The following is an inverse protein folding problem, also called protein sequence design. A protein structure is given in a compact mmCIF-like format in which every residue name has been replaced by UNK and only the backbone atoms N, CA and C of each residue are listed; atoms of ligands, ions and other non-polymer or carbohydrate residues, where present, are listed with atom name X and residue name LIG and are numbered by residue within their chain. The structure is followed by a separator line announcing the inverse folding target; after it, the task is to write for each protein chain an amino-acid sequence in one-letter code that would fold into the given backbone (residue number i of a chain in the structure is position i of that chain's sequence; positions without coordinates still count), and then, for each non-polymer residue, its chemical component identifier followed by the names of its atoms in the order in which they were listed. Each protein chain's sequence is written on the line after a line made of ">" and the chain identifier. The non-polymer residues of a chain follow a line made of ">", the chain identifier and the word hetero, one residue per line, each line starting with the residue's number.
data_IF_148133629056
#
_entry.id   IF_148133629056
#
_cell.length_a   1.000
_cell.length_b   1.000
_cell.length_c   1.000
_cell.angle_alpha   90.00
_cell.angle_beta   90.00
_cell.angle_gamma   90.00
#
_symmetry.space_group_name_H-M   'P 1'
#
loop_
_entity.id
_entity.type
_entity.pdbx_description
1 polymer ?
#
# COMPACT_ATOMS: atom_id res chain seq x y z
N UNK A 1 37.86 30.58 30.72
CA UNK A 1 36.14 30.16 30.94
C UNK A 1 35.18 31.04 30.07
N UNK A 2 35.46 32.25 29.48
CA UNK A 2 34.12 32.65 28.41
C UNK A 2 33.41 31.55 28.21
N UNK A 3 34.50 30.65 27.23
CA UNK A 3 34.07 30.24 26.18
C UNK A 3 33.43 28.55 26.55
N UNK A 4 34.11 27.73 27.47
CA UNK A 4 32.97 27.29 28.60
C UNK A 4 31.93 26.98 28.54
N UNK A 5 31.74 28.45 29.12
CA UNK A 5 30.04 28.65 29.80
C UNK A 5 29.64 28.94 28.46
N UNK A 6 29.93 29.52 26.61
CA UNK A 6 29.21 29.75 26.01
C UNK A 6 28.91 28.52 25.25
N UNK A 7 30.38 27.16 25.49
CA UNK A 7 30.17 25.70 25.03
C UNK A 7 28.94 24.85 25.38
N UNK A 8 28.86 24.95 27.17
CA UNK A 8 27.81 24.58 27.89
C UNK A 8 26.66 25.02 27.67
N UNK A 9 26.49 26.35 27.59
CA UNK A 9 25.08 27.40 27.35
C UNK A 9 24.78 26.34 26.02
N UNK A 10 25.38 26.44 24.87
CA UNK A 10 25.26 26.08 23.49
C UNK A 10 24.67 24.87 23.58
N UNK A 11 25.33 23.76 24.54
CA UNK A 11 24.88 22.33 24.93
C UNK A 11 24.07 22.15 25.13
N UNK A 12 23.34 23.04 26.46
CA UNK A 12 22.38 22.79 27.51
C UNK A 12 21.37 23.09 26.31
N UNK A 13 21.55 24.23 25.52
CA UNK A 13 20.14 24.72 24.58
C UNK A 13 19.85 23.53 23.74
N UNK A 14 20.78 23.15 23.12
CA UNK A 14 20.69 21.89 21.87
C UNK A 14 19.82 20.42 22.67
N UNK A 15 19.95 20.37 24.43
CA UNK A 15 19.38 19.52 25.25
C UNK A 15 18.50 19.56 25.41
N UNK A 16 17.90 20.83 25.41
CA UNK A 16 16.42 21.34 25.69
C UNK A 16 15.73 21.33 24.47
N UNK A 17 16.31 21.20 22.90
CA UNK A 17 15.45 21.32 21.92
C UNK A 17 14.83 20.03 22.14
N UNK A 18 16.45 19.07 22.17
CA UNK A 18 16.36 17.96 21.98
C UNK A 18 14.74 16.94 22.86
N UNK A 19 14.74 17.48 23.83
CA UNK A 19 13.90 17.17 24.71
C UNK A 19 12.12 17.18 24.41
N UNK A 20 12.07 17.87 23.62
CA UNK A 20 10.75 18.57 23.01
C UNK A 20 10.39 17.95 21.63
N UNK A 21 11.29 17.31 20.62
CA UNK A 21 11.13 16.26 19.85
C UNK A 21 10.12 15.20 19.69
N UNK A 22 9.15 15.34 19.46
CA UNK A 22 8.30 14.05 19.82
C UNK A 22 7.66 13.69 18.14
N UNK A 23 7.53 12.66 17.90
CA UNK A 23 6.38 11.88 16.84
C UNK A 23 4.93 12.75 16.87
N UNK A 24 4.51 12.62 16.17
CA UNK A 24 2.92 13.47 15.56
C UNK A 24 1.67 12.25 16.68
N UNK A 25 1.47 12.57 17.48
CA UNK A 25 -0.04 11.75 18.62
C UNK A 25 -0.69 11.36 17.23
N UNK A 26 -1.42 9.98 17.74
CA UNK A 26 -2.52 9.73 16.76
C UNK A 26 -3.57 9.97 17.90
N UNK A 27 -4.83 10.54 17.66
CA UNK A 27 -5.97 10.95 18.12
C UNK A 27 -6.68 9.33 19.24
N UNK A 28 -6.88 9.47 20.39
CA UNK A 28 -7.58 8.50 20.65
C UNK A 28 -9.50 8.72 20.23
N UNK A 29 -9.73 7.08 20.08
CA UNK A 29 -10.79 7.04 19.55
C UNK A 29 -11.57 6.97 20.85
N UNK A 30 -12.66 8.17 20.98
CA UNK A 30 -13.68 8.45 21.84
C UNK A 30 -14.47 7.09 22.55
N UNK A 31 -15.27 7.14 21.27
CA UNK A 31 -16.13 5.39 21.06
C UNK A 31 -16.24 4.84 20.06
N UNK A 32 -16.05 3.41 20.29
CA UNK A 32 -16.01 2.81 18.85
C UNK A 32 -17.30 2.87 18.37
N UNK A 33 -17.06 2.59 17.10
CA UNK A 33 -18.87 2.87 16.37
C UNK A 33 -18.26 2.33 14.84
N UNK A 34 -18.84 0.89 14.52
CA UNK A 34 -18.40 0.22 13.72
C UNK A 34 -18.94 1.00 11.95
N UNK A 35 -19.81 1.92 12.18
CA UNK A 35 -20.41 2.61 10.91
C UNK A 35 -19.43 3.90 10.80
N UNK A 36 -18.75 4.37 11.71
CA UNK A 36 -17.57 5.75 11.49
C UNK A 36 -16.63 5.46 11.23
N UNK A 37 -16.05 6.13 10.66
CA UNK A 37 -14.49 6.54 10.16
C UNK A 37 -13.94 5.89 8.52
N UNK A 38 -13.31 6.01 8.27
CA UNK A 38 -12.69 5.49 6.84
C UNK A 38 -12.52 3.87 6.85
N UNK A 39 -14.01 4.02 6.25
CA UNK A 39 -14.38 2.21 5.69
C UNK A 39 -14.95 2.45 4.33
N UNK A 40 -14.59 1.02 3.51
CA UNK A 40 -15.27 0.71 2.91
C UNK A 40 -16.58 1.30 2.37
N UNK A 41 -17.74 0.59 3.49
CA UNK A 41 -18.94 0.61 3.93
C UNK A 41 -19.52 1.83 3.66
N UNK A 42 -18.71 2.91 4.09
CA UNK A 42 -19.12 4.53 4.12
C UNK A 42 -18.88 5.55 2.97
N UNK A 43 -18.43 5.00 2.09
CA UNK A 43 -18.20 5.39 0.44
C UNK A 43 -19.39 5.72 -0.03
N UNK A 44 -19.88 6.62 -0.41
CA UNK A 44 -21.22 6.79 -1.57
C UNK A 44 -21.11 5.83 -2.64
N UNK A 45 -21.59 4.92 -3.29
CA UNK A 45 -21.85 4.07 -3.98
C UNK A 45 -22.69 4.55 -5.11
N UNK A 46 -22.90 5.85 -5.11
CA UNK A 46 -23.95 6.29 -6.32
C UNK A 46 -23.58 6.80 -7.54
N UNK A 47 -22.42 6.66 -7.73
CA UNK A 47 -21.70 6.89 -8.91
C UNK A 47 -21.41 5.83 -10.13
N UNK A 48 -21.42 4.54 -9.72
CA UNK A 48 -20.76 3.67 -9.52
C UNK A 48 -22.31 2.27 -9.94
N UNK A 49 -22.73 2.00 -11.16
CA UNK A 49 -23.56 0.47 -10.92
C UNK A 49 -22.67 -0.52 -10.35
N UNK A 50 -23.13 -1.34 -9.40
CA UNK A 50 -22.07 -2.37 -8.98
C UNK A 50 -22.04 -3.87 -9.47
N UNK A 51 -22.18 -3.64 -10.84
CA UNK A 51 -22.04 -4.92 -11.89
C UNK A 51 -20.70 -5.17 -12.27
N UNK A 52 -19.67 -3.70 -12.11
CA UNK A 52 -18.46 -3.91 -12.08
C UNK A 52 -17.22 -4.00 -11.11
N UNK A 53 -16.45 -4.43 -10.51
CA UNK A 53 -15.96 -3.96 -9.33
C UNK A 53 -14.26 -4.44 -9.88
N UNK A 54 -13.47 -3.01 -9.50
CA UNK A 54 -12.14 -3.07 -10.22
C UNK A 54 -11.18 -2.92 -8.83
N UNK A 55 -10.01 -3.71 -8.89
CA UNK A 55 -9.51 -3.24 -7.84
C UNK A 55 -8.08 -3.42 -8.58
N UNK A 56 -7.15 -1.99 -8.10
CA UNK A 56 -5.86 -2.41 -8.23
C UNK A 56 -4.67 -2.55 -7.45
N UNK A 57 -3.89 -3.59 -7.70
CA UNK A 57 -2.65 -3.53 -6.60
C UNK A 57 -1.58 -2.58 -6.91
N UNK A 58 -0.61 -2.06 -5.86
CA UNK A 58 0.46 -1.25 -6.45
C UNK A 58 1.41 -1.80 -6.06
N UNK A 59 3.20 -2.58 -6.08
CA UNK A 59 3.82 -3.14 -5.33
C UNK A 59 4.37 -2.10 -4.82
N UNK A 60 5.97 -2.63 -4.10
CA UNK A 60 6.61 -1.27 -3.64
C UNK A 60 7.92 -1.29 -4.32
N UNK A 61 8.60 -0.74 -4.31
CA UNK A 61 9.72 -0.71 -5.38
C UNK A 61 10.00 0.94 -5.51
N UNK A 62 10.22 1.66 -4.56
CA UNK A 62 10.06 3.38 -4.74
C UNK A 62 10.06 4.19 -5.85
N UNK A 63 10.28 5.23 -6.41
CA UNK A 63 10.10 5.52 -7.52
C UNK A 63 10.10 4.71 -9.03
N UNK A 64 10.71 3.85 -8.91
CA UNK A 64 10.50 2.90 -10.00
C UNK A 64 8.67 2.14 -9.60
N UNK A 65 8.32 2.02 -8.67
CA UNK A 65 6.75 1.44 -8.61
C UNK A 65 6.02 2.74 -8.70
N UNK A 66 6.01 3.53 -8.44
CA UNK A 66 5.41 4.38 -8.21
C UNK A 66 5.45 4.89 -9.95
N UNK A 67 6.46 5.23 -10.78
CA UNK A 67 6.36 5.56 -11.65
C UNK A 67 5.25 4.59 -12.71
N UNK A 68 5.87 3.27 -12.41
CA UNK A 68 5.07 1.87 -13.24
C UNK A 68 3.75 2.15 -12.97
N UNK A 69 3.14 2.78 -11.47
CA UNK A 69 1.40 1.98 -11.11
C UNK A 69 0.76 3.44 -12.04
N UNK A 70 1.84 4.32 -12.39
CA UNK A 70 1.33 6.23 -12.57
C UNK A 70 0.98 5.76 -14.36
N UNK A 71 2.07 5.18 -14.68
CA UNK A 71 1.23 4.42 -16.32
C UNK A 71 0.50 3.86 -16.59
N UNK A 72 0.17 3.34 -15.59
CA UNK A 72 -1.27 2.10 -15.33
C UNK A 72 -1.66 2.88 -15.37
N UNK A 73 -2.05 3.53 -14.86
CA UNK A 73 -3.63 4.80 -14.58
C UNK A 73 -3.49 6.01 -15.56
N UNK A 74 -2.47 6.18 -16.13
CA UNK A 74 -2.05 6.91 -17.97
C UNK A 74 -3.18 6.05 -18.65
N UNK A 75 -2.94 4.47 -18.80
CA UNK A 75 -3.46 4.12 -19.98
C UNK A 75 -4.78 3.89 -18.89
N UNK A 76 -5.05 3.24 -18.12
CA UNK A 76 -6.59 3.64 -17.68
C UNK A 76 -7.68 4.44 -18.11
N UNK A 77 -6.90 5.70 -17.71
CA UNK A 77 -7.28 7.13 -18.06
C UNK A 77 -7.84 6.88 -19.53
N UNK A 78 -7.24 6.48 -20.59
CA UNK A 78 -7.50 6.49 -21.55
C UNK A 78 -8.54 5.49 -22.48
N UNK A 79 -9.09 4.42 -21.64
CA UNK A 79 -9.31 3.15 -21.53
C UNK A 79 -10.88 2.97 -21.62
N UNK A 80 -11.90 2.84 -22.35
CA UNK A 80 -13.33 2.53 -21.95
C UNK A 80 -13.09 0.93 -21.92
N UNK A 81 -14.39 0.23 -20.94
CA UNK A 81 -15.08 -0.85 -20.75
C UNK A 81 -16.58 -0.70 -21.05
N UNK A 82 -17.13 -1.76 -22.16
CA UNK A 82 -18.59 -1.89 -22.66
C UNK A 82 -19.33 -2.97 -21.60
N UNK A 83 -19.99 -2.21 -20.62
CA UNK A 83 -20.99 -3.27 -19.34
C UNK A 83 -22.48 -2.76 -20.14
N UNK A 84 -23.42 -3.83 -20.25
CA UNK A 84 -25.02 -3.87 -21.16
C UNK A 84 -24.78 -2.70 -21.89
N UNK A 85 -23.76 -2.72 -22.94
CA UNK A 85 -24.12 -1.52 -23.85
C UNK A 85 -23.93 -0.32 -23.72
N UNK A 86 -23.00 -0.26 -21.97
CA UNK A 86 -23.14 1.23 -22.15
C UNK A 86 -21.09 1.33 -21.90
N UNK A 87 -20.59 2.47 -22.62
CA UNK A 87 -19.32 2.74 -22.55
C UNK A 87 -18.84 3.94 -21.12
N UNK A 88 -18.28 2.61 -20.50
CA UNK A 88 -17.18 3.89 -19.40
C UNK A 88 -15.91 3.48 -19.29
N UNK A 89 -15.47 5.15 -18.50
CA UNK A 89 -14.23 5.15 -18.31
C UNK A 89 -13.76 3.98 -17.36
N UNK A 90 -12.45 3.22 -17.55
CA UNK A 90 -12.45 2.26 -17.03
C UNK A 90 -11.24 2.61 -15.44
N UNK A 91 -10.70 3.86 -15.61
CA UNK A 91 -10.41 5.04 -14.30
C UNK A 91 -11.22 4.93 -13.54
N UNK A 92 -12.50 5.22 -13.86
CA UNK A 92 -13.43 5.84 -12.95
C UNK A 92 -14.26 4.82 -12.42
N UNK A 93 -14.29 3.50 -12.95
CA UNK A 93 -14.53 2.78 -12.30
C UNK A 93 -14.14 1.63 -11.36
N UNK A 94 -12.69 2.02 -10.61
CA UNK A 94 -11.95 1.77 -10.30
C UNK A 94 -12.48 1.92 -8.75
N UNK A 95 -12.74 0.52 -7.70
CA UNK A 95 -13.57 0.60 -6.46
C UNK A 95 -11.64 0.51 -5.49
N UNK A 96 -11.21 0.11 -5.72
CA UNK A 96 -10.32 -0.08 -4.71
C UNK A 96 -8.82 -0.25 -5.09
N UNK A 97 -7.63 0.46 -4.53
CA UNK A 97 -6.34 0.86 -4.58
C UNK A 97 -5.67 0.39 -3.42
N UNK A 98 -5.03 -0.89 -3.09
CA UNK A 98 -4.03 -1.68 -2.42
C UNK A 98 -2.42 -1.32 -2.58
N UNK A 99 -1.86 -0.49 -1.72
CA UNK A 99 -0.38 -0.26 -1.92
C UNK A 99 0.77 -0.39 -1.12
N UNK A 100 1.72 0.14 -1.45
CA UNK A 100 2.73 -0.47 -0.94
C UNK A 100 4.11 0.11 -1.19
N UNK A 101 4.73 0.45 -0.09
CA UNK A 101 5.74 1.82 -0.14
C UNK A 101 5.86 2.57 -1.44
N UNK A 102 6.87 2.81 -2.67
CA UNK A 102 6.75 3.60 -3.89
C UNK A 102 5.28 4.19 -4.29
N UNK A 103 4.69 2.50 -5.03
CA UNK A 103 3.28 2.28 -5.45
C UNK A 103 2.30 3.48 -4.62
N UNK A 104 2.12 3.37 -2.54
CA UNK A 104 1.25 4.26 -2.25
C UNK A 104 1.64 5.45 -2.79
N UNK A 105 2.84 5.96 -2.88
CA UNK A 105 2.93 8.05 -2.96
C UNK A 105 1.85 7.81 -4.38
N UNK A 106 1.64 6.94 -5.67
CA UNK A 106 0.82 6.95 -6.45
C UNK A 106 -0.81 6.78 -6.38
N UNK A 107 -0.72 6.09 -4.92
CA UNK A 107 -2.29 5.48 -4.91
C UNK A 107 -2.86 6.72 -3.96
N UNK A 108 -2.15 7.21 -3.44
CA UNK A 108 -2.44 7.98 -2.16
C UNK A 108 -2.74 9.44 -2.79
N UNK A 109 -1.94 9.75 -3.90
CA UNK A 109 -1.83 11.34 -4.45
C UNK A 109 -3.04 11.01 -5.31
N UNK A 110 -3.49 9.94 -5.92
CA UNK A 110 -4.65 9.64 -6.86
C UNK A 110 -5.83 10.02 -6.18
N UNK A 111 -5.65 8.81 -4.91
CA UNK A 111 -7.16 9.02 -4.27
C UNK A 111 -7.49 10.55 -3.46
N UNK A 112 -6.49 10.95 -3.01
CA UNK A 112 -6.39 12.49 -2.15
C UNK A 112 -7.14 13.44 -3.70
N UNK A 113 -6.60 13.57 -4.88
CA UNK A 113 -6.23 14.85 -5.41
C UNK A 113 -6.64 14.35 -7.02
N UNK A 114 -7.40 13.36 -7.03
CA UNK A 114 -8.22 12.95 -8.39
C UNK A 114 -7.38 13.10 -9.76
N UNK A 115 -8.08 13.30 -10.52
CA UNK A 115 -7.61 13.66 -12.01
C UNK A 115 -6.21 14.43 -11.64
N UNK A 116 -5.91 15.56 -10.87
CA UNK A 116 -4.96 16.33 -10.87
C UNK A 116 -3.52 15.75 -11.38
N UNK A 117 -3.22 14.40 -10.76
CA UNK A 117 -2.18 13.52 -10.86
C UNK A 117 -1.96 13.65 -12.38
N UNK A 118 -2.63 14.09 -13.51
CA UNK A 118 -2.62 14.24 -14.51
C UNK A 118 -2.49 15.24 -15.27
N UNK A 119 -2.60 16.28 -14.81
CA UNK A 119 -2.70 18.25 -14.91
C UNK A 119 -0.69 17.76 -15.52
N UNK A 120 -0.52 18.39 -16.17
CA UNK A 120 0.94 18.84 -16.53
C UNK A 120 1.38 19.87 -15.59
N UNK A 121 2.74 19.54 -14.87
CA UNK A 121 3.06 20.25 -13.99
C UNK A 121 2.41 20.86 -12.70
N UNK A 122 1.58 19.20 -12.39
CA UNK A 122 1.54 19.07 -10.80
C UNK A 122 2.58 18.25 -10.18
N UNK A 123 2.05 18.43 -8.96
CA UNK A 123 2.78 18.23 -7.38
C UNK A 123 3.83 16.76 -7.58
N UNK A 124 2.85 15.58 -8.01
CA UNK A 124 3.10 14.77 -7.74
C UNK A 124 3.87 14.52 -8.76
N UNK A 125 4.20 14.59 -10.22
CA UNK A 125 5.07 14.68 -11.06
C UNK A 125 6.49 15.37 -10.48
N UNK A 126 6.38 16.91 -10.91
CA UNK A 126 7.74 17.59 -10.69
C UNK A 126 8.35 17.83 -8.79
N UNK A 127 7.40 17.33 -8.07
CA UNK A 127 8.26 17.14 -6.69
C UNK A 127 8.26 15.66 -6.00
N UNK A 128 8.07 14.83 -7.21
CA UNK A 128 7.94 13.20 -6.63
C UNK A 128 8.96 12.47 -8.25
N UNK A 129 7.95 12.23 -8.66
CA UNK A 129 8.22 11.56 -9.78
C UNK A 129 9.61 12.12 -10.92
N UNK A 130 9.47 13.25 -10.72
CA UNK A 130 11.39 13.39 -11.96
C UNK A 130 12.21 14.10 -10.50
N UNK A 131 11.83 13.96 -9.29
CA UNK A 131 12.80 15.10 -8.37
C UNK A 131 13.33 13.93 -7.37
N UNK A 132 14.42 14.67 -7.17
CA UNK A 132 15.39 14.33 -5.86
C UNK A 132 15.15 14.07 -5.21
N UNK A 133 13.83 13.19 -4.35
CA UNK A 133 13.49 13.81 -2.87
C UNK A 133 14.62 13.19 -1.74
N UNK A 134 15.26 11.86 -2.60
CA UNK A 134 16.59 11.24 -2.15
C UNK A 134 17.53 11.91 -1.72
N UNK A 135 18.30 13.36 -2.24
CA UNK A 135 19.17 13.90 -1.88
C UNK A 135 18.16 15.24 -0.98
N UNK A 136 17.00 15.20 -0.82
CA UNK A 136 16.24 16.47 -0.11
C UNK A 136 16.72 15.46 1.48
N UNK A 137 15.71 14.19 1.52
CA UNK A 137 16.18 13.62 2.34
C UNK A 137 17.63 13.71 2.78
N UNK A 138 18.73 13.69 2.52
CA UNK A 138 20.13 13.53 2.76
C UNK A 138 20.10 14.86 3.64
N UNK A 139 20.00 16.03 2.88
CA UNK A 139 20.21 17.55 3.24
C UNK A 139 19.60 17.77 4.45
N UNK A 140 18.04 17.45 4.76
CA UNK A 140 17.39 17.16 6.26
C UNK A 140 17.87 16.85 6.98
N UNK A 141 18.63 15.34 6.81
CA UNK A 141 19.44 14.69 7.60
C UNK A 141 20.42 14.81 8.23
N UNK A 142 21.39 15.81 7.42
CA UNK A 142 22.38 16.61 7.98
C UNK A 142 22.57 18.10 8.47
N UNK A 143 20.88 18.57 8.60
CA UNK A 143 20.83 20.03 8.66
C UNK A 143 21.12 19.98 10.73
N UNK A 144 21.91 20.90 10.88
CA UNK A 144 21.73 20.79 12.47
C UNK A 144 20.83 20.79 13.34
N UNK A 145 19.47 21.81 12.95
CA UNK A 145 18.33 21.76 13.44
C UNK A 145 17.98 20.03 13.65
N UNK A 146 18.11 19.88 12.40
CA UNK A 146 16.91 18.18 12.52
C UNK A 146 17.93 17.10 13.70
N UNK A 147 19.52 17.40 13.87
CA UNK A 147 20.41 16.84 14.49
C UNK A 147 20.06 16.72 15.93
N UNK A 148 19.65 17.58 16.32
CA UNK A 148 19.10 18.44 17.74
C UNK A 148 17.72 17.50 18.19
N UNK A 149 16.77 17.41 17.07
CA UNK A 149 15.52 16.48 16.96
C UNK A 149 15.84 15.53 17.11
N UNK A 150 16.93 14.54 16.05
CA UNK A 150 16.57 13.15 16.19
C UNK A 150 17.77 12.90 17.12
N UNK A 151 18.41 13.73 18.10
CA UNK A 151 18.78 13.43 19.61
C UNK A 151 17.77 12.70 20.92
N UNK A 152 16.52 12.89 20.32
CA UNK A 152 15.13 12.70 20.92
C UNK A 152 14.81 11.25 20.88
N UNK A 153 14.40 10.31 21.46
CA UNK A 153 14.11 8.96 21.73
C UNK A 153 12.95 8.65 21.12
N UNK A 154 11.75 9.78 21.23
CA UNK A 154 10.95 9.79 20.53
C UNK A 154 10.70 10.40 18.98
N UNK A 155 11.36 11.08 18.59
CA UNK A 155 11.80 11.25 17.58
C UNK A 155 12.65 10.89 16.61
N UNK A 156 12.20 10.07 14.94
CA UNK A 156 13.06 9.32 14.08
C UNK A 156 13.44 9.66 12.68
N UNK A 157 14.15 9.34 11.95
CA UNK A 157 14.34 9.73 10.37
C UNK A 157 13.09 9.71 9.85
N UNK A 158 11.93 8.92 10.35
CA UNK A 158 10.53 8.68 9.24
C UNK A 158 9.75 10.00 9.48
N UNK A 159 9.76 10.57 10.89
CA UNK A 159 9.72 11.90 10.84
C UNK A 159 10.09 12.90 10.09
N UNK A 160 11.38 12.97 9.82
CA UNK A 160 12.03 13.72 8.97
C UNK A 160 11.48 13.75 7.52
N UNK A 161 11.27 12.13 6.95
CA UNK A 161 10.77 11.72 5.89
C UNK A 161 9.15 12.13 5.77
N UNK A 162 8.46 11.77 6.92
CA UNK A 162 7.19 12.78 6.74
C UNK A 162 6.65 13.74 6.54
N UNK A 163 7.23 14.51 6.90
CA UNK A 163 7.55 16.15 7.09
C UNK A 163 7.83 16.68 5.57
N UNK A 164 8.50 15.96 5.10
CA UNK A 164 9.19 15.95 3.74
C UNK A 164 8.12 15.59 2.87
N UNK A 165 7.51 14.72 2.86
CA UNK A 165 6.25 13.98 1.74
C UNK A 165 5.11 14.96 2.03
N UNK A 166 4.75 15.38 3.35
CA UNK A 166 4.14 16.47 3.39
C UNK A 166 4.23 17.87 2.73
N UNK A 167 5.45 18.22 2.57
CA UNK A 167 5.67 19.65 1.89
C UNK A 167 5.70 19.63 0.56
N UNK A 168 6.35 18.40 0.27
CA UNK A 168 6.69 18.12 -1.41
C UNK A 168 5.03 17.92 -2.01
N UNK A 169 4.23 17.03 -1.62
CA UNK A 169 3.37 16.28 -2.47
C UNK A 169 1.96 16.34 -1.20
N UNK A 170 1.82 15.71 -0.22
CA UNK A 170 0.62 15.52 -0.03
C UNK A 170 -0.06 17.17 1.02
N UNK A 171 0.42 18.30 1.32
CA UNK A 171 0.12 18.65 2.15
C UNK A 171 -0.33 18.65 3.30
N UNK A 172 -1.66 18.76 3.77
CA UNK A 172 -2.41 18.52 4.97
C UNK A 172 -3.58 18.15 5.48
N UNK A 173 -3.31 17.25 3.78
CA UNK A 173 -4.05 16.20 3.25
C UNK A 173 -4.00 15.01 4.65
N UNK A 174 -5.42 14.37 5.41
CA UNK A 174 -5.35 13.51 6.10
C UNK A 174 -7.05 12.43 5.60
N UNK A 175 -6.87 11.32 6.54
CA UNK A 175 -8.18 10.73 6.48
C UNK A 175 -9.52 11.53 7.17
N UNK A 176 -9.30 11.93 7.88
CA UNK A 176 -10.47 12.59 7.44
C UNK A 176 -11.40 13.40 6.44
N UNK A 177 -10.13 14.06 5.68
CA UNK A 177 -10.60 14.50 3.99
C UNK A 177 -11.17 13.27 3.33
N UNK A 178 -10.70 12.29 3.18
CA UNK A 178 -11.46 11.11 2.75
C UNK A 178 -12.03 10.57 2.85
N UNK A 179 -12.80 10.40 4.86
CA UNK A 179 -13.74 9.93 4.85
C UNK A 179 -14.92 11.49 4.61
N UNK A 180 -14.74 12.63 4.64
CA UNK A 180 -15.55 13.71 3.61
C UNK A 180 -15.85 13.88 2.46
N UNK A 181 -15.26 13.44 1.80
CA UNK A 181 -15.45 13.30 0.18
C UNK A 181 -16.27 12.22 -0.26
N UNK A 182 -15.88 10.80 0.70
CA UNK A 182 -16.59 9.58 0.47
C UNK A 182 -17.25 9.29 -0.60
N UNK A 183 -15.53 9.09 -1.47
CA UNK A 183 -15.51 9.10 -3.21
C UNK A 183 -14.63 8.37 -3.39
N UNK A 184 -14.85 6.90 -4.64
CA UNK A 184 -13.76 5.89 -4.95
C UNK A 184 -12.62 6.56 -5.95
N UNK A 185 -11.64 6.02 -5.39
CA UNK A 185 -11.35 4.35 -5.14
C UNK A 185 -11.05 4.66 -3.61
N UNK A 186 -11.42 3.67 -3.08
CA UNK A 186 -11.21 3.24 -1.29
C UNK A 186 -9.35 2.71 -0.97
N UNK A 187 -8.70 3.71 -0.62
CA UNK A 187 -7.59 3.33 -0.55
C UNK A 187 -7.02 2.89 0.70
N UNK A 188 -5.87 1.13 0.40
CA UNK A 188 -5.39 0.80 1.30
C UNK A 188 -3.76 0.60 1.41
N UNK A 189 -3.62 1.93 1.95
CA UNK A 189 -2.07 2.09 2.27
C UNK A 189 -1.97 1.17 3.14
N UNK A 190 -0.73 -0.04 3.32
CA UNK A 190 -0.53 -1.16 3.82
C UNK A 190 1.32 -0.51 3.99
N UNK A 191 1.17 -0.89 5.62
CA UNK A 191 3.02 -0.96 6.23
C UNK A 191 2.98 -2.35 7.40
N UNK A 192 3.61 -2.90 7.66
CA UNK A 192 3.95 -3.92 8.92
C UNK A 192 4.25 -3.31 10.17
N UNK A 193 3.00 -4.26 10.91
CA UNK A 193 3.56 -4.59 12.34
C UNK A 193 5.04 -4.59 12.56
N UNK A 194 6.01 -4.21 12.91
CA UNK A 194 7.30 -4.37 13.45
C UNK A 194 7.31 -5.66 14.45
N UNK A 195 6.30 -5.82 15.59
CA UNK A 195 6.15 -6.96 16.64
C UNK A 195 5.61 -8.36 16.30
N UNK A 196 5.05 -8.18 14.80
CA UNK A 196 4.20 -9.60 14.82
C UNK A 196 5.06 -9.34 13.10
N UNK A 197 5.31 -8.84 12.54
CA UNK A 197 5.70 -9.19 10.91
C UNK A 197 4.13 -9.08 10.09
N UNK A 198 3.16 -8.93 10.50
CA UNK A 198 1.80 -8.91 10.00
C UNK A 198 1.39 -7.59 9.50
N UNK A 199 0.67 -7.50 8.10
CA UNK A 199 0.10 -6.29 7.70
C UNK A 199 -0.52 -5.72 8.17
N UNK A 200 -0.27 -4.44 8.53
CA UNK A 200 -0.80 -3.18 8.99
C UNK A 200 -1.53 -2.47 8.18
N UNK A 201 -2.65 -2.11 7.65
CA UNK A 201 -3.60 -1.34 6.81
C UNK A 201 -4.24 -0.10 7.47
N UNK A 202 -4.15 0.91 6.31
CA UNK A 202 -4.55 2.11 7.16
C UNK A 202 -6.07 2.40 6.63
N UNK A 203 -6.79 1.90 7.88
CA UNK A 203 -8.40 1.38 7.37
C UNK A 203 -9.07 1.78 8.89
N UNK A 204 -9.82 2.23 8.81
CA UNK A 204 -10.38 2.14 10.32
C UNK A 204 -10.46 1.06 11.30
N UNK A 205 -11.10 -0.14 10.25
CA UNK A 205 -10.95 -1.32 10.99
C UNK A 205 -9.69 -1.79 11.35
N UNK A 206 -8.91 -1.17 11.00
CA UNK A 206 -7.41 -1.83 11.54
C UNK A 206 -6.78 -0.94 12.76
N UNK A 207 -7.20 0.44 12.68
CA UNK A 207 -7.26 1.42 14.09
C UNK A 207 -8.23 1.05 15.14
N UNK A 208 -9.38 0.88 15.03
CA UNK A 208 -10.57 0.13 16.04
C UNK A 208 -9.66 -0.62 17.22
N UNK A 209 -9.18 -1.53 17.01
CA UNK A 209 -8.71 -2.66 18.41
C UNK A 209 -7.71 -1.56 19.07
N UNK A 210 -6.63 -1.13 18.53
CA UNK A 210 -5.55 -0.21 19.41
C UNK A 210 -6.47 1.14 19.68
N UNK A 211 -7.99 1.28 19.29
CA UNK A 211 -8.43 3.09 20.13
C UNK A 211 -8.48 3.99 19.73
N UNK A 212 -7.74 4.02 17.90
CA UNK A 212 -7.10 5.45 17.68
C UNK A 212 -7.75 5.84 16.57
N UNK A 213 -8.19 6.89 15.95
CA UNK A 213 -8.52 7.73 15.13
C UNK A 213 -7.64 7.68 13.92
N UNK A 214 -7.93 6.85 12.99
CA UNK A 214 -7.17 6.83 11.62
C UNK A 214 -7.59 8.36 11.58
N UNK A 215 -8.58 9.02 11.12
CA UNK A 215 -9.48 10.27 10.98
C UNK A 215 -7.93 11.44 10.82
N UNK A 216 -7.17 11.16 12.05
CA UNK A 216 -6.19 12.25 13.03
C UNK A 216 -5.02 12.05 11.96
N UNK A 217 -4.82 11.18 10.91
CA UNK A 217 -3.30 10.53 11.00
C UNK A 217 -3.15 11.54 9.23
N UNK A 218 -2.00 11.50 8.69
CA UNK A 218 -2.00 12.71 7.37
C UNK A 218 -1.55 11.61 6.59
N UNK A 219 -2.30 11.76 5.84
CA UNK A 219 -1.51 10.73 4.00
C UNK A 219 -0.30 10.73 4.08
N UNK A 220 0.41 11.50 4.54
CA UNK A 220 1.94 11.48 4.19
C UNK A 220 2.33 10.62 5.47
N UNK A 221 1.95 10.30 6.63
CA UNK A 221 2.12 9.76 7.58
C UNK A 221 2.16 8.36 7.56
N UNK A 222 0.93 8.01 6.81
CA UNK A 222 0.29 6.59 6.10
C UNK A 222 1.58 5.91 5.00
N UNK A 223 1.73 7.22 3.73
CA UNK A 223 2.38 6.81 2.49
C UNK A 223 4.04 6.89 3.48
N UNK A 224 4.63 7.20 4.48
CA UNK A 224 6.07 7.07 4.75
C UNK A 224 6.05 5.70 5.92
N UNK A 225 4.93 5.88 6.77
CA UNK A 225 4.99 3.96 7.10
C UNK A 225 5.04 3.30 6.26
N UNK A 226 4.40 2.80 4.75
CA UNK A 226 4.52 2.20 3.99
C UNK A 226 5.68 1.85 3.07
N UNK A 227 5.99 3.40 2.88
CA UNK A 227 8.00 3.28 2.34
C UNK A 227 8.78 3.18 3.77
N UNK A 228 8.88 2.66 4.81
CA UNK A 228 9.66 2.97 5.71
C UNK A 228 10.57 1.95 5.85
N UNK A 229 11.24 1.96 5.01
CA UNK A 229 12.49 0.55 4.31
C UNK A 229 12.98 0.74 5.52
N UNK A 230 13.13 -0.70 6.44
CA UNK A 230 14.60 -0.94 7.33
C UNK A 230 15.67 -0.51 6.94
N UNK A 231 16.73 -0.10 7.94
CA UNK A 231 17.78 0.37 7.83
C UNK A 231 17.80 2.01 7.10
N UNK A 232 16.97 2.00 6.50
CA UNK A 232 17.10 3.75 6.09
C UNK A 232 16.61 4.52 6.80
N UNK A 233 15.58 3.91 7.77
CA UNK A 233 14.21 4.66 8.50
C UNK A 233 14.38 4.31 9.90
N UNK A 234 13.68 4.78 10.54
CA UNK A 234 13.53 4.18 12.10
C UNK A 234 12.18 3.90 12.13
N UNK A 235 11.68 2.68 12.86
CA UNK A 235 10.12 2.40 12.47
C UNK A 235 9.26 3.60 12.97
N UNK A 236 8.42 3.78 12.09
CA UNK A 236 7.52 5.08 12.27
C UNK A 236 6.37 4.60 13.83
N UNK A 237 6.13 5.27 14.88
CA UNK A 237 5.69 4.97 15.94
C UNK A 237 4.45 5.31 15.86
N UNK A 238 3.22 4.75 15.80
CA UNK A 238 1.62 5.01 16.62
C UNK A 238 1.26 4.97 17.93
N UNK A 239 0.57 5.43 18.01
CA UNK A 239 0.04 5.88 19.65
C UNK A 239 -1.27 4.44 19.72
N UNK A 240 -1.18 4.09 20.61
CA UNK A 240 -2.21 2.71 21.13
C UNK A 240 -2.64 3.26 22.63
N UNK A 241 -4.47 3.07 22.28
CA UNK A 241 -5.15 3.32 23.71
C UNK A 241 -5.92 2.01 24.16
N UNK A 242 -5.73 0.91 24.10
CA UNK A 242 -6.71 -0.37 24.54
C UNK A 242 -7.28 -0.32 25.64
N UNK A 243 -8.35 -0.53 25.17
CA UNK A 243 -9.33 -0.15 26.57
C UNK A 243 -10.37 1.28 26.54
N UNK A 244 -9.56 1.86 25.66
CA UNK A 244 -10.19 2.88 25.86
C UNK A 244 -11.26 3.81 25.46
N UNK A 245 -12.28 3.08 24.09
CA UNK A 245 -13.00 3.25 23.14
C UNK A 245 -14.38 2.13 23.58
N UNK A 246 -14.27 1.01 24.11
CA UNK A 246 -15.28 0.43 24.42
C UNK A 246 -15.13 -0.83 22.94
N UNK A 247 -14.17 -0.97 22.31
CA UNK A 247 -14.12 -1.68 21.54
C UNK A 247 -15.23 -3.00 21.31
N UNK A 248 -15.39 -3.58 20.77
CA UNK A 248 -16.06 -4.58 20.55
C UNK A 248 -15.58 -5.43 19.46
N UNK A 249 -15.02 -6.81 19.99
CA UNK A 249 -14.10 -7.55 18.72
C UNK A 249 -15.41 -7.95 17.74
N UNK A 250 -15.13 -8.18 16.78
CA UNK A 250 -15.86 -8.72 15.64
C UNK A 250 -16.38 -10.28 15.53
N UNK A 251 -17.57 -10.66 15.76
CA UNK A 251 -17.82 -12.43 15.98
C UNK A 251 -16.83 -13.10 14.79
N UNK A 252 -16.21 -12.62 14.00
CA UNK A 252 -15.13 -13.41 13.00
C UNK A 252 -14.03 -13.66 13.63
N UNK A 253 -13.86 -12.67 14.08
CA UNK A 253 -12.22 -12.70 15.13
C UNK A 253 -12.56 -14.44 15.89
N UNK A 254 -13.41 -14.61 17.05
CA UNK A 254 -13.61 -15.45 17.57
C UNK A 254 -13.97 -17.04 17.17
N UNK A 255 -14.79 -16.87 16.26
CA UNK A 255 -14.73 -17.64 15.65
C UNK A 255 -13.63 -18.30 14.46
N UNK A 256 -13.12 -17.21 14.12
CA UNK A 256 -11.85 -17.95 13.13
C UNK A 256 -10.51 -18.56 14.01
N UNK A 257 -10.80 -18.06 15.62
CA UNK A 257 -9.76 -18.73 16.54
C UNK A 257 -10.01 -19.68 17.21
N UNK A 258 -11.36 -20.71 16.87
CA UNK A 258 -11.67 -21.68 16.85
C UNK A 258 -11.25 -22.86 15.50
N UNK A 259 -10.99 -22.03 14.28
CA UNK A 259 -11.02 -22.84 13.33
C UNK A 259 -9.56 -22.66 12.20
N UNK A 260 -9.06 -23.05 13.14
CA UNK A 260 -7.00 -23.50 12.62
C UNK A 260 -6.75 -24.13 11.62
N UNK A 261 -7.88 -25.67 11.84
CA UNK A 261 -7.48 -26.89 11.40
C UNK A 261 -8.22 -26.30 9.50
N UNK A 262 -9.21 -26.02 9.08
CA UNK A 262 -9.66 -25.28 7.93
C UNK A 262 -9.27 -24.12 7.25
N UNK A 263 -9.18 -23.31 8.27
CA UNK A 263 -8.31 -21.67 7.65
C UNK A 263 -7.22 -20.33 8.54
N UNK A 264 -6.26 -22.04 8.66
CA UNK A 264 -5.26 -21.44 9.32
C UNK A 264 -4.67 -19.96 8.80
N UNK A 265 -4.92 -19.13 7.52
CA UNK A 265 -4.51 -18.00 7.23
C UNK A 265 -5.24 -16.82 7.97
N UNK A 266 -6.97 -17.59 8.49
CA UNK A 266 -8.13 -16.51 9.02
C UNK A 266 -7.80 -16.60 10.57
N UNK A 267 -7.48 -17.46 11.11
CA UNK A 267 -7.26 -18.06 12.25
C UNK A 267 -5.59 -17.04 12.68
N UNK A 268 -4.45 -17.00 12.16
CA UNK A 268 -3.42 -16.18 12.12
C UNK A 268 -4.12 -14.58 12.40
N UNK A 269 -4.76 -14.14 11.25
CA UNK A 269 -5.00 -12.48 11.38
C UNK A 269 -6.05 -12.49 12.33
N UNK A 270 -6.90 -13.09 12.81
CA UNK A 270 -8.02 -13.19 14.13
C UNK A 270 -6.67 -13.07 15.33
N UNK A 271 -5.84 -13.88 15.31
CA UNK A 271 -4.60 -14.09 16.59
C UNK A 271 -4.19 -12.88 16.20
N UNK A 272 -3.30 -12.27 15.10
CA UNK A 272 -2.91 -11.01 15.22
C UNK A 272 -3.52 -9.72 15.65
N UNK A 273 -4.54 -9.72 15.35
CA UNK A 273 -5.41 -8.34 15.37
C UNK A 273 -5.69 -8.60 17.32
N UNK A 274 -5.80 -9.79 17.45
CA UNK A 274 -6.38 -9.69 19.30
C UNK A 274 -5.04 -9.23 20.51
N UNK A 275 -3.70 -9.27 19.44
CA UNK A 275 -2.71 -8.70 20.07
C UNK A 275 -2.63 -7.22 20.69
N UNK A 276 -3.93 -6.83 19.86
CA UNK A 276 -4.19 -5.43 19.72
C UNK A 276 -4.37 -5.35 21.27
N UNK A 277 -5.29 -5.72 21.75
CA UNK A 277 -5.70 -5.96 22.56
C UNK A 277 -5.27 -5.87 24.14
N UNK A 278 -4.32 -6.11 24.02
CA UNK A 278 -3.39 -6.34 25.21
C UNK A 278 -3.29 -4.79 25.84
N UNK A 279 -2.71 -5.17 27.48
CA UNK A 279 -2.48 -3.65 27.55
C UNK A 279 -1.06 -3.25 27.80
N UNK A 280 -0.09 -3.89 27.57
CA UNK A 280 0.76 -3.19 27.59
C UNK A 280 1.36 -2.60 26.05
N UNK A 281 0.68 -2.83 25.27
CA UNK A 281 0.90 -2.74 23.62
C UNK A 281 0.32 -0.87 23.44
N UNK A 282 0.84 -0.15 23.92
CA UNK A 282 0.46 1.66 23.91
C UNK A 282 1.48 2.11 22.89
N UNK A 283 2.50 1.25 21.94
CA UNK A 283 3.01 1.59 20.80
C UNK A 283 3.07 0.58 19.73
N UNK A 284 2.38 1.01 18.37
CA UNK A 284 2.29 0.34 17.21
C UNK A 284 3.77 0.55 15.89
N UNK A 285 5.01 0.01 15.97
CA UNK A 285 6.09 0.36 15.77
C UNK A 285 5.64 -0.09 14.04
N UNK A 286 5.75 0.24 12.86
CA UNK A 286 5.99 0.59 11.57
C UNK A 286 6.97 0.04 10.79
N UNK A 287 6.83 -0.90 10.04
CA UNK A 287 7.96 -0.63 8.85
C UNK A 287 7.36 -0.78 7.63
N UNK A 288 7.92 -0.61 6.09
CA UNK A 288 7.49 -0.81 5.11
C UNK A 288 6.60 -1.99 5.17
N UNK A 289 5.88 -1.78 4.31
CA UNK A 289 4.83 -2.39 3.70
C UNK A 289 5.14 -3.88 3.05
N UNK A 290 5.78 -3.84 2.02
CA UNK A 290 6.89 -4.90 1.91
C UNK A 290 7.21 -5.75 2.35
N UNK A 291 7.81 -5.78 3.63
CA UNK A 291 8.04 -7.09 4.15
C UNK A 291 7.44 -7.64 4.67
N UNK A 292 6.07 -7.27 5.00
CA UNK A 292 4.69 -8.28 5.22
C UNK A 292 4.16 -8.59 3.66
N UNK A 293 3.90 -7.79 2.95
CA UNK A 293 2.97 -7.54 1.54
C UNK A 293 3.27 -6.82 0.51
N UNK A 294 4.51 -7.47 -0.26
CA UNK A 294 4.93 -6.43 -0.95
C UNK A 294 4.02 -6.38 -2.04
N UNK A 295 3.20 -6.81 -2.69
CA UNK A 295 2.07 -7.06 -3.37
C UNK A 295 0.59 -6.11 -2.96
N UNK A 296 0.63 -6.05 -1.68
CA UNK A 296 -0.87 -5.46 -0.85
C UNK A 296 -1.75 -6.06 -1.10
N UNK A 297 -1.91 -7.08 -1.43
CA UNK A 297 -3.38 -8.14 -1.87
C UNK A 297 -3.78 -9.29 -0.60
N UNK A 298 -2.93 -9.48 0.18
CA UNK A 298 -3.24 -10.82 1.08
C UNK A 298 -4.52 -10.26 2.35
N UNK A 299 -4.55 -8.96 2.35
CA UNK A 299 -5.73 -8.60 3.32
C UNK A 299 -7.03 -8.36 2.07
N UNK A 300 -6.86 -8.30 0.94
CA UNK A 300 -8.41 -8.46 0.43
C UNK A 300 -8.41 -9.70 -0.41
N UNK A 301 -7.70 -10.18 -0.46
CA UNK A 301 -7.48 -11.81 -0.88
C UNK A 301 -7.86 -12.78 0.46
N UNK A 302 -7.78 -12.44 1.62
CA UNK A 302 -8.18 -13.01 2.86
C UNK A 302 -9.50 -12.77 3.11
N UNK A 303 -9.56 -11.45 2.76
CA UNK A 303 -11.28 -11.08 2.27
C UNK A 303 -11.96 -11.95 2.18
N UNK A 304 -11.82 -12.41 0.56
CA UNK A 304 -12.11 -12.75 -0.40
C UNK A 304 -12.37 -14.43 -0.30
N UNK A 305 -11.33 -14.71 0.89
CA UNK A 305 -11.82 -16.32 1.04
C UNK A 305 -12.70 -16.72 2.62
N UNK A 306 -12.81 -15.58 3.38
CA UNK A 306 -13.48 -15.73 4.09
C UNK A 306 -14.87 -15.61 3.77
N UNK A 307 -16.33 -16.66 4.36
CA UNK A 307 -17.41 -16.54 3.64
C UNK A 307 -17.88 -15.18 5.38
N UNK A 308 -16.71 -14.28 6.04
CA UNK A 308 -17.23 -13.83 6.91
C UNK A 308 -17.82 -11.88 6.64
N UNK A 309 -18.92 -12.07 6.88
CA UNK A 309 -19.78 -10.77 6.48
C UNK A 309 -19.02 -9.27 6.97
N UNK A 310 -18.28 -9.52 8.25
CA UNK A 310 -17.27 -8.57 8.74
C UNK A 310 -16.04 -8.20 8.17
N UNK A 311 -15.59 -9.17 7.05
CA UNK A 311 -14.46 -9.04 6.77
C UNK A 311 -14.46 -8.86 4.96
N UNK A 312 -15.25 -9.22 4.35
CA UNK A 312 -15.13 -9.15 3.00
C UNK A 312 -15.45 -7.79 2.54
N UNK A 313 -14.41 -7.57 1.85
CA UNK A 313 -14.90 -6.35 1.12
C UNK A 313 -16.10 -6.62 -0.06
N UNK A 314 -15.78 -7.93 -0.50
CA UNK A 314 -16.67 -8.46 -1.45
C UNK A 314 -18.14 -8.79 -0.82
N UNK A 315 -18.55 -8.98 0.99
CA UNK A 315 -19.83 -9.12 1.47
C UNK A 315 -20.16 -8.06 1.82
N UNK A 316 -19.77 -6.70 1.75
CA UNK A 316 -19.60 -5.08 1.54
C UNK A 316 -20.65 -5.00 0.24
N UNK A 317 -19.86 -5.61 -1.01
CA UNK A 317 -20.18 -5.36 -2.17
C UNK A 317 -21.71 -6.32 -2.09
N UNK A 318 -22.74 -5.90 -2.81
CA UNK A 318 -23.42 -6.89 -3.33
C UNK A 318 -23.12 -7.85 -4.30
N UNK A 319 -22.87 -8.84 -4.09
CA UNK A 319 -21.97 -9.92 -4.97
C UNK A 319 -23.62 -10.01 -6.33
N UNK A 320 -24.81 -10.53 -5.72
CA UNK A 320 -25.92 -10.56 -7.11
C UNK A 320 -25.61 -9.73 -7.79
N UNK A 321 -25.18 -8.49 -7.59
CA UNK A 321 -25.68 -7.41 -8.49
C UNK A 321 -23.91 -7.26 -9.47
N UNK A 322 -22.71 -7.92 -8.78
CA UNK A 322 -21.53 -7.84 -9.55
C UNK A 322 -21.43 -8.54 -10.63
N UNK A 323 -21.10 -8.33 -12.29
CA UNK A 323 -20.98 -9.28 -12.93
C UNK A 323 -19.71 -9.37 -13.16
N UNK A 324 -18.93 -8.56 -13.53
CA UNK A 324 -17.06 -8.38 -13.96
C UNK A 324 -16.64 -8.08 -12.40
N UNK A 325 -15.51 -9.10 -11.84
CA UNK A 325 -15.00 -8.66 -11.28
C UNK A 325 -13.13 -8.53 -11.49
N UNK A 326 -12.40 -7.66 -11.55
CA UNK A 326 -11.41 -7.40 -11.81
C UNK A 326 -10.62 -7.54 -11.11
N UNK A 327 -8.91 -7.65 -10.89
CA UNK A 327 -7.73 -7.78 -10.53
C UNK A 327 -6.87 -7.01 -11.13
N UNK A 328 -6.08 -5.83 -10.87
CA UNK A 328 -4.92 -5.52 -11.51
C UNK A 328 -3.86 -5.35 -11.03
N UNK A 329 -2.75 -6.35 -11.09
CA UNK A 329 -1.66 -6.28 -9.99
C UNK A 329 -0.56 -5.82 -10.81
N UNK A 330 0.18 -4.43 -10.05
CA UNK A 330 0.86 -3.78 -10.50
C UNK A 330 2.69 -4.10 -9.95
N UNK A 331 3.06 -4.98 -10.61
CA UNK A 331 4.45 -5.41 -9.86
C UNK A 331 5.75 -5.05 -10.49
N UNK A 332 6.29 -4.00 -9.77
CA UNK A 332 7.48 -3.60 -10.30
C UNK A 332 8.79 -3.92 -9.62
N UNK A 333 8.38 -5.28 -9.33
CA UNK A 333 9.70 -6.23 -8.31
C UNK A 333 10.92 -6.03 -9.61
N UNK A 334 12.23 -6.19 -9.00
CA UNK A 334 13.64 -5.80 -9.50
C UNK A 334 14.34 -7.33 -9.07
N UNK A 335 15.11 -7.36 -9.85
CA UNK A 335 15.98 -8.57 -10.24
C UNK A 335 17.66 -8.31 -10.04
N UNK A 336 18.21 -7.42 -9.32
CA UNK A 336 19.35 -7.15 -9.27
C UNK A 336 20.36 -8.11 -7.94
N UNK A 337 21.33 -8.35 -9.46
CA UNK A 337 22.24 -9.18 -8.24
C UNK A 337 23.06 -9.04 -7.42
N UNK A 338 23.24 -9.40 -6.15
CA UNK A 338 24.11 -8.58 -5.29
C UNK A 338 26.04 -8.52 -5.47
N UNK A 339 26.66 -7.65 -5.48
CA UNK A 339 27.78 -8.00 -5.92
C UNK A 339 28.23 -8.70 -5.04
N UNK A 340 28.10 -9.21 -3.76
CA UNK A 340 29.05 -9.77 -2.57
C UNK A 340 28.66 -11.70 -3.90
N UNK A 341 27.96 -12.06 -4.27
CA UNK A 341 28.37 -13.38 -5.45
C UNK A 341 29.35 -13.39 -6.20
N UNK A 342 29.82 -12.40 -6.67
CA UNK A 342 30.97 -12.33 -7.68
C UNK A 342 32.11 -12.56 -6.68
N UNK A 343 32.25 -12.38 -5.16
CA UNK A 343 33.72 -11.94 -4.40
C UNK A 343 33.48 -13.43 -3.55
N UNK A 344 34.83 -14.06 -3.30
CA UNK A 344 34.62 -14.84 -2.35
C UNK A 344 35.10 -14.19 -0.82
N UNK A 345 34.40 -12.81 -0.95
CA UNK A 345 34.90 -12.28 0.31
C UNK A 345 33.62 -11.79 1.46
N UNK A 346 33.56 -12.55 2.38
CA UNK A 346 32.34 -12.48 3.64
C UNK A 346 31.19 -11.04 3.17
N UNK A 347 30.44 -10.82 2.81
CA UNK A 347 29.63 -9.77 2.94
C UNK A 347 29.30 -9.18 3.98
N UNK A 348 29.54 -7.73 4.15
CA UNK A 348 29.51 -6.75 5.42
C UNK A 348 28.27 -6.84 5.57
N UNK A 349 28.37 -6.38 7.11
CA UNK A 349 27.16 -6.31 7.84
C UNK A 349 26.16 -5.67 7.41
N UNK A 350 26.16 -4.49 6.85
CA UNK A 350 25.27 -3.82 5.72
C UNK A 350 25.11 -4.28 5.06
N UNK A 351 25.30 -5.06 4.26
CA UNK A 351 24.24 -6.12 3.03
C UNK A 351 24.22 -7.16 3.45
N UNK A 352 24.54 -7.55 4.37
CA UNK A 352 23.62 -9.04 5.06
C UNK A 352 22.34 -8.41 5.85
N UNK A 353 22.00 -7.52 6.60
CA UNK A 353 21.13 -6.67 6.76
C UNK A 353 20.45 -6.43 5.77
N UNK A 354 20.75 -5.34 4.73
CA UNK A 354 20.13 -5.48 3.48
C UNK A 354 19.55 -6.64 2.81
N UNK A 355 19.98 -7.53 2.58
CA UNK A 355 19.52 -8.64 1.98
C UNK A 355 18.47 -9.68 2.87
N UNK A 356 18.49 -9.57 4.22
CA UNK A 356 17.78 -9.92 4.95
C UNK A 356 16.46 -9.23 4.83
N UNK A 357 16.73 -8.16 5.02
CA UNK A 357 15.16 -7.17 4.35
C UNK A 357 14.73 -7.35 3.03
N UNK A 358 15.42 -7.31 2.29
CA UNK A 358 15.10 -7.22 0.63
C UNK A 358 14.08 -8.78 -0.11
N UNK A 359 15.36 -10.26 0.06
CA UNK A 359 14.71 -11.74 0.00
C UNK A 359 13.38 -12.13 0.45
N UNK A 360 12.99 -11.48 1.67
CA UNK A 360 11.95 -11.51 2.28
C UNK A 360 10.51 -11.23 1.30
N UNK A 361 11.09 -9.59 0.72
CA UNK A 361 9.88 -9.37 0.06
C UNK A 361 9.52 -9.89 -1.63
N UNK A 362 10.68 -11.22 -2.00
CA UNK A 362 10.66 -10.86 -3.29
C UNK A 362 9.76 -12.49 -3.44
N UNK A 363 10.36 -13.12 -2.42
CA UNK A 363 9.46 -14.54 -2.15
C UNK A 363 8.10 -14.37 -1.23
N UNK A 364 7.78 -13.54 -0.52
CA UNK A 364 6.09 -13.12 -0.58
C UNK A 364 5.50 -12.70 -1.48
N UNK A 365 6.54 -11.72 -2.55
CA UNK A 365 5.66 -11.27 -3.56
C UNK A 365 5.13 -12.68 -4.62
N UNK A 366 5.92 -13.54 -4.91
CA UNK A 366 5.71 -14.27 -5.70
C UNK A 366 4.42 -15.83 -5.17
N UNK A 367 4.28 -15.56 -3.84
CA UNK A 367 3.36 -16.33 -3.17
C UNK A 367 1.99 -15.57 -2.89
N UNK A 368 2.06 -14.42 -3.04
CA UNK A 368 0.74 -13.37 -3.04
C UNK A 368 0.18 -13.43 -3.94
N UNK A 369 1.34 -13.64 -5.64
CA UNK A 369 0.24 -13.63 -7.09
C UNK A 369 0.11 -14.86 -7.20
N UNK A 370 0.73 -16.51 -6.21
CA UNK A 370 -0.01 -17.56 -6.62
C UNK A 370 -1.05 -17.35 -5.79
N UNK A 371 -1.49 -16.63 -4.39
CA UNK A 371 -1.98 -16.65 -4.19
C UNK A 371 -3.53 -16.28 -4.37
N UNK A 372 -3.42 -14.97 -5.01
CA UNK A 372 -4.16 -14.22 -6.06
C UNK A 372 -5.05 -15.58 -6.69
N UNK A 373 -3.77 -16.48 -7.90
CA UNK A 373 -4.47 -17.29 -8.85
C UNK A 373 -5.25 -18.56 -7.92
N UNK A 374 -4.59 -19.04 -7.05
CA UNK A 374 -5.42 -20.23 -5.75
C UNK A 374 -6.73 -19.57 -5.70
N UNK A 375 -6.95 -18.51 -5.46
CA UNK A 375 -8.21 -17.86 -4.73
C UNK A 375 -9.29 -17.86 -5.82
N UNK A 376 -8.61 -17.53 -6.90
CA UNK A 376 -9.79 -17.10 -7.92
C UNK A 376 -10.02 -18.39 -8.72
N UNK A 377 -9.61 -19.13 -9.05
CA UNK A 377 -9.41 -20.64 -9.69
C UNK A 377 -10.76 -21.56 -8.88
N UNK A 378 -10.49 -21.39 -7.07
CA UNK A 378 -11.14 -22.53 -6.31
C UNK A 378 -12.46 -21.52 -6.68
N UNK A 379 -13.01 -20.29 -6.55
CA UNK A 379 -14.29 -19.67 -7.13
C UNK A 379 -14.77 -20.02 -8.22
N UNK A 380 -13.65 -19.76 -9.22
CA UNK A 380 -14.35 -20.33 -10.84
C UNK A 380 -14.71 -21.44 -10.86
N UNK A 381 -14.46 -22.37 -10.21
CA UNK A 381 -14.84 -24.00 -9.99
C UNK A 381 -15.44 -24.52 -8.91
N UNK A 382 -15.98 -23.58 -8.06
CA UNK A 382 -17.39 -23.72 -7.39
C UNK A 382 -18.35 -22.99 -8.12
N UNK A 383 -18.06 -22.10 -8.57
CA UNK A 383 -19.38 -21.37 -9.85
C UNK A 383 -19.74 -22.37 -10.68
N UNK A 384 -18.47 -23.18 -11.49
CA UNK A 384 -18.82 -24.18 -12.83
C UNK A 384 -19.98 -25.21 -11.73
N UNK A 385 -19.41 -25.75 -10.84
CA UNK A 385 -19.96 -26.69 -10.31
C UNK A 385 -21.43 -25.86 -9.94
N UNK A 386 -21.78 -25.22 -9.42
CA UNK A 386 -23.05 -25.00 -8.84
C UNK A 386 -23.69 -23.98 -10.24
N UNK A 387 -24.78 -24.49 -11.10
CA UNK A 387 -25.39 -23.70 -11.89
C UNK A 387 -26.10 -22.42 -11.43
N UNK A 388 -26.74 -22.70 -9.96
CA UNK A 388 -27.44 -21.77 -9.55
C UNK A 388 -26.98 -20.14 -8.56
N UNK A 389 -25.42 -20.58 -8.75
CA UNK A 389 -24.52 -19.78 -8.15
C UNK A 389 -24.59 -18.44 -9.38
N UNK A 390 -25.01 -17.11 -8.99
CA UNK A 390 -24.53 -15.79 -9.77
C UNK A 390 -23.22 -15.99 -10.47
N UNK A 391 -22.90 -15.53 -12.16
CA UNK A 391 -21.93 -16.41 -12.64
C UNK A 391 -21.30 -14.59 -12.57
N UNK A 392 -19.72 -14.89 -11.70
CA UNK A 392 -19.19 -13.20 -12.23
C UNK A 392 -18.33 -13.88 -12.96
N UNK A 393 -17.74 -12.77 -13.88
CA UNK A 393 -17.09 -13.32 -15.11
C UNK A 393 -15.75 -12.25 -14.08
N UNK A 394 -14.35 -13.14 -13.99
CA UNK A 394 -13.03 -12.80 -13.12
C UNK A 394 -12.01 -12.43 -14.71
N UNK A 395 -11.43 -10.92 -14.13
CA UNK A 395 -10.45 -11.16 -14.98
C UNK A 395 -9.04 -10.71 -14.01
N UNK A 396 -8.40 -11.34 -14.16
CA UNK A 396 -6.92 -11.13 -13.68
C UNK A 396 -5.59 -10.88 -14.46
N UNK A 397 -5.18 -9.28 -14.37
CA UNK A 397 -4.61 -8.24 -15.39
C UNK A 397 -3.17 -8.61 -14.15
N UNK A 398 -1.97 -9.10 -14.97
CA UNK A 398 -0.87 -8.64 -13.96
C UNK A 398 0.04 -7.54 -15.03
N UNK A 399 1.10 -6.93 -14.67
CA UNK A 399 1.77 -5.75 -14.76
C UNK A 399 2.93 -5.71 -14.23
N UNK A 400 4.09 -6.51 -15.00
CA UNK A 400 5.19 -7.04 -14.26
C UNK A 400 6.51 -6.96 -15.62
N UNK A 401 7.65 -6.79 -14.87
CA UNK A 401 8.65 -6.84 -16.01
C UNK A 401 8.90 -8.20 -16.96
N UNK A 402 9.08 -9.49 -15.61
CA UNK A 402 8.87 -10.87 -15.91
C UNK A 402 7.89 -10.96 -17.65
N UNK A 403 7.11 -10.29 -17.86
CA UNK A 403 6.33 -10.34 -19.14
C UNK A 403 6.52 -9.73 -20.52
N UNK A 404 8.23 -9.10 -20.11
CA UNK A 404 9.06 -8.80 -21.45
C UNK A 404 9.33 -9.68 -21.95
N UNK A 405 8.84 -10.12 -23.55
CA UNK A 405 9.70 -11.14 -23.74
C UNK A 405 11.10 -10.85 -24.30
N UNK A 406 11.31 -9.78 -24.92
CA UNK A 406 12.75 -9.70 -25.02
C UNK A 406 13.48 -9.23 -24.11
N UNK A 407 14.32 -10.10 -23.52
CA UNK A 407 15.58 -10.25 -22.48
C UNK A 407 16.60 -9.39 -21.79
N UNK A 408 16.84 -8.39 -23.16
CA UNK A 408 17.77 -7.43 -22.88
C UNK A 408 17.06 -6.21 -22.14
N UNK A 409 15.81 -6.27 -22.78
CA UNK A 409 14.79 -4.99 -22.48
C UNK A 409 14.32 -5.49 -20.89
N UNK A 410 14.35 -7.18 -20.77
CA UNK A 410 13.59 -7.32 -19.69
C UNK A 410 14.73 -7.01 -18.30
N UNK A 411 15.58 -7.76 -19.19
CA UNK A 411 16.82 -7.82 -17.52
C UNK A 411 17.43 -5.65 -17.29
N UNK A 412 17.23 -4.99 -18.43
CA UNK A 412 17.09 -3.76 -17.95
C UNK A 412 16.04 -3.30 -17.27
N UNK A 413 15.01 -3.21 -17.42
CA UNK A 413 14.42 -3.04 -16.37
C UNK A 413 14.45 -3.85 -15.02
N UNK A 414 14.62 -4.79 -15.25
CA UNK A 414 14.83 -5.84 -13.46
C UNK A 414 16.28 -4.96 -12.83
N UNK A 415 16.75 -4.50 -13.68
CA UNK A 415 17.88 -3.74 -13.07
C UNK A 415 18.21 -2.21 -12.67
N UNK A 416 17.10 -1.80 -12.62
CA UNK A 416 16.41 -0.39 -12.49
C UNK A 416 16.04 -0.59 -10.80
N UNK A 417 17.38 0.12 -9.67
CA UNK A 417 17.15 -0.36 -8.76
C UNK A 417 16.06 0.57 -8.06
N UNK A 418 15.78 -0.11 -6.73
CA UNK A 418 15.03 1.01 -5.62
C UNK A 418 15.19 2.07 -4.78
N UNK A 419 15.07 3.14 -5.19
CA UNK A 419 15.62 4.38 -5.12
C UNK A 419 14.54 5.82 -4.92
N UNK A 420 14.63 6.68 -4.33
CA UNK A 420 13.89 7.70 -4.64
C UNK A 420 14.12 8.82 -5.24
N UNK A 421 15.44 8.50 -6.16
CA UNK A 421 15.92 9.23 -7.50
C UNK A 421 15.77 8.04 -8.60
N UNK A 422 15.08 9.28 -9.54
CA UNK A 422 15.07 7.57 -10.82
C UNK A 422 15.69 8.96 -11.58
N UNK A 423 16.85 8.60 -13.47
CA UNK A 423 16.79 9.85 -14.35
C UNK A 423 15.19 9.65 -14.83
N UNK A 424 14.64 11.03 -15.49
CA UNK A 424 13.88 11.19 -16.06
C UNK A 424 13.65 9.89 -17.35
N UNK A 425 14.70 10.08 -18.14
CA UNK A 425 14.62 8.94 -19.00
C UNK A 425 14.01 7.69 -19.07
N UNK A 426 14.61 7.23 -16.95
CA UNK A 426 13.93 5.80 -16.61
C UNK A 426 12.38 5.60 -16.16
N UNK A 427 12.10 7.05 -15.90
CA UNK A 427 10.45 7.23 -15.22
C UNK A 427 9.78 7.43 -16.50
N UNK A 428 9.76 7.87 -17.75
CA UNK A 428 9.52 8.11 -18.85
C UNK A 428 9.28 6.68 -19.40
N UNK A 429 9.87 5.87 -19.68
CA UNK A 429 10.27 4.63 -19.76
C UNK A 429 9.22 3.77 -18.79
N UNK A 430 9.59 3.57 -17.97
CA UNK A 430 8.65 2.40 -16.83
C UNK A 430 7.15 3.25 -17.22
N UNK A 431 6.61 4.60 -17.42
CA UNK A 431 5.38 4.79 -17.39
C UNK A 431 5.19 4.31 -18.48
N UNK A 432 5.19 4.30 -19.73
CA UNK A 432 5.54 3.57 -21.20
C UNK A 432 5.33 2.38 -21.46
N UNK A 433 5.96 1.91 -20.49
CA UNK A 433 6.17 0.17 -20.43
C UNK A 433 4.58 -0.31 -19.66
N UNK A 434 4.12 0.70 -18.50
CA UNK A 434 3.72 0.12 -18.48
C UNK A 434 2.43 0.29 -18.60
N UNK A 435 1.85 1.13 -19.97
CA UNK A 435 1.38 1.06 -20.64
C UNK A 435 0.99 0.18 -21.44
N UNK A 436 2.13 -0.51 -21.78
CA UNK A 436 2.40 -1.75 -23.16
C UNK A 436 2.03 -2.50 -22.83
N UNK A 437 3.00 -3.44 -21.61
CA UNK A 437 2.33 -4.49 -20.69
C UNK A 437 0.76 -4.65 -20.42
N UNK A 438 -0.08 -3.32 -19.98
CA UNK A 438 -1.47 -3.82 -19.76
C UNK A 438 -1.88 -3.83 -21.17
N UNK A 439 -1.74 -2.99 -22.01
CA UNK A 439 -2.38 -3.38 -23.39
C UNK A 439 -2.11 -4.66 -23.77
N UNK A 440 -0.72 -5.27 -23.90
CA UNK A 440 -0.56 -6.45 -24.14
C UNK A 440 -1.24 -7.88 -23.56
N UNK A 441 -1.73 -7.56 -22.40
CA UNK A 441 -2.42 -8.61 -21.29
C UNK A 441 -3.47 -8.55 -22.28
N UNK A 442 -3.61 -10.10 -22.78
CA UNK A 442 -4.72 -10.65 -23.43
C UNK A 442 -5.81 -10.72 -22.42
N UNK A 443 -6.07 -10.68 -21.32
CA UNK A 443 -7.22 -10.49 -20.19
C UNK A 443 -7.51 -8.97 -20.17
N UNK A 444 -6.61 -8.07 -20.27
CA UNK A 444 -7.24 -6.71 -20.79
C UNK A 444 -7.75 -6.40 -21.71
N UNK A 445 -7.15 -7.64 -23.14
CA UNK A 445 -8.14 -7.24 -24.51
C UNK A 445 -9.12 -7.98 -24.38
N UNK A 446 -9.83 -8.90 -23.63
CA UNK A 446 -11.04 -9.51 -23.56
C UNK A 446 -11.69 -8.72 -22.77
N UNK A 447 -11.24 -7.98 -21.58
CA UNK A 447 -12.05 -6.89 -20.69
C UNK A 447 -12.35 -5.79 -21.53
N UNK A 448 -11.80 -5.00 -22.21
CA UNK A 448 -12.06 -3.92 -23.13
C UNK A 448 -12.69 -4.47 -24.20
N UNK A 449 -13.26 -5.80 -24.91
CA UNK A 449 -13.20 -6.50 -26.33
C UNK A 449 -12.89 -6.24 -27.34
N UNK A 450 -11.38 -5.90 -26.77
CA UNK A 450 -10.64 -6.11 -28.23
C UNK A 450 -10.13 -7.08 -28.82
N UNK A 451 -10.94 -8.17 -28.28
CA UNK A 451 -10.27 -9.69 -28.54
C UNK A 451 -11.56 -10.27 -28.28
N UNK A 452 -12.20 -11.53 -28.54
CA UNK A 452 -13.24 -12.51 -28.58
C UNK A 452 -13.26 -12.68 -27.42
N UNK A 453 -14.16 -13.04 -26.61
CA UNK A 453 -13.99 -14.06 -25.09
C UNK A 453 -13.68 -15.16 -26.16
N UNK A 454 -13.05 -15.66 -25.62
CA UNK A 454 -13.19 -17.36 -25.92
C UNK A 454 -13.40 -18.33 -25.02
N UNK A 455 -14.00 -17.63 -23.75
CA UNK A 455 -14.58 -18.54 -22.48
C UNK A 455 -15.46 -17.06 -21.71
N UNK A 456 -16.46 -17.76 -21.57
CA UNK A 456 -17.73 -16.60 -20.92
C UNK A 456 -17.33 -16.65 -19.39
N UNK A 457 -16.48 -16.80 -19.22
CA UNK A 457 -16.07 -17.10 -17.62
C UNK A 457 -14.72 -15.87 -17.14
N UNK A 458 -14.52 -15.14 -18.04
CA UNK A 458 -13.47 -14.36 -17.97
C UNK A 458 -12.33 -14.92 -17.87
N UNK A 459 -11.16 -14.50 -17.73
CA UNK A 459 -9.58 -14.67 -17.96
C UNK A 459 -8.68 -14.59 -16.97
N UNK A 460 -8.15 -15.77 -16.24
CA UNK A 460 -7.19 -16.27 -15.03
C UNK A 460 -6.26 -16.41 -15.64
#
# INVERSE_FOLDING_TARGET
>A
MKYILKFLFLLSSVLLISACAQFPKTDPLKIYDSSKGYRYSNLNATENKDDLFVILSFSGGGTRAAALSYGVLEKLRTTTVEIEGQKRNLLKEIDLISSVSGGSFTAAYYGVFGDDIFTEGNRFQENFLYYNVKNDLFLKLFNPYNWARLASPTFGRIEIATELYKDLIFGEADFHSLVRRRTKPFLMINATDMTKGSQFTFIQSQFDPICADLGSVSIARAVAASSNFPVAFTPLTLDSYPGACEYIEPRWVENALKDLGNNPRRYYRARMLRTYQETQRRYVHLLDGGVADNIGLRNPLTSLRSNDPDLSIINLINLEEIKKLVFIVVDARNETKPDFDESPHAPGTLSVVNSIATTPLDNYSFDTVELLQDTLRRRDDVQRMNSDLHQVEIYRIYVGFDQIEDKDERDKFFSIGTSFNLAKENVDELRRKAGELLSGSQCFKQLTGAVAETNRMGCL
#
